data_IF_840033200562
#
_entry.id   IF_840033200562
#
_cell.length_a   1.000
_cell.length_b   1.000
_cell.length_c   1.000
_cell.angle_alpha   90.00
_cell.angle_beta   90.00
_cell.angle_gamma   90.00
#
_symmetry.space_group_name_H-M   'P 1'
#
loop_
_entity.id
_entity.type
_entity.pdbx_description
1 polymer ?
#
# COMPACT_ATOMS: atom_id res chain seq x y z
N UNK A 1 31.96 15.67 -12.94
CA UNK A 1 31.94 14.34 -12.44
C UNK A 1 31.25 13.61 -13.57
N UNK A 2 30.72 13.99 -14.37
CA UNK A 2 30.45 13.42 -15.31
C UNK A 2 31.53 12.17 -15.93
N UNK A 3 32.84 13.20 -16.41
CA UNK A 3 34.12 12.68 -17.26
C UNK A 3 34.36 11.63 -16.18
N UNK A 4 34.05 11.04 -15.08
CA UNK A 4 34.66 10.12 -14.20
C UNK A 4 33.81 9.39 -14.57
N UNK A 5 32.53 9.26 -14.66
CA UNK A 5 31.03 8.62 -14.92
C UNK A 5 31.50 7.48 -16.29
N UNK A 6 31.96 8.80 -17.31
CA UNK A 6 32.38 8.44 -18.98
C UNK A 6 33.40 7.16 -18.76
N UNK A 7 34.72 7.65 -17.98
CA UNK A 7 35.95 6.94 -18.06
C UNK A 7 35.39 5.17 -17.33
N UNK A 8 35.02 5.92 -15.91
CA UNK A 8 34.69 4.73 -16.05
C UNK A 8 33.69 3.44 -16.52
N UNK A 9 33.13 3.71 -17.43
CA UNK A 9 32.56 2.84 -18.11
C UNK A 9 33.28 2.81 -19.56
N UNK A 10 34.01 3.55 -20.09
CA UNK A 10 35.19 2.83 -20.68
C UNK A 10 35.47 2.38 -20.24
N UNK A 11 36.03 2.27 -19.31
CA UNK A 11 36.75 1.03 -18.50
C UNK A 11 36.11 -0.22 -18.20
N UNK A 12 34.77 -0.35 -18.46
CA UNK A 12 34.51 -1.97 -18.41
C UNK A 12 33.72 -1.71 -17.08
N UNK A 13 32.80 0.01 -16.18
CA UNK A 13 32.56 -0.42 -15.00
C UNK A 13 33.54 -0.32 -14.04
N UNK A 14 32.68 0.25 -12.67
CA UNK A 14 33.43 0.47 -11.39
C UNK A 14 32.63 1.61 -10.48
N UNK A 15 33.31 1.81 -9.81
CA UNK A 15 32.88 2.94 -8.59
C UNK A 15 33.51 4.25 -9.03
N UNK A 16 32.45 5.26 -9.12
CA UNK A 16 33.20 6.99 -8.97
C UNK A 16 33.16 7.48 -7.33
N UNK A 17 34.05 6.94 -7.09
CA UNK A 17 33.87 7.48 -5.27
C UNK A 17 34.45 9.09 -5.24
N UNK A 18 33.28 9.88 -4.56
CA UNK A 18 33.00 11.16 -4.39
C UNK A 18 33.12 11.40 -2.84
N UNK A 19 34.40 12.07 -2.21
CA UNK A 19 35.01 12.84 -1.14
C UNK A 19 33.20 13.18 -0.31
N UNK A 20 33.84 13.71 0.92
CA UNK A 20 33.11 14.74 1.54
C UNK A 20 32.98 15.88 1.39
N UNK A 21 32.15 16.77 0.48
CA UNK A 21 31.88 17.63 0.03
C UNK A 21 30.44 18.23 -1.11
N UNK A 22 30.28 19.01 -1.59
CA UNK A 22 29.09 19.78 -2.08
C UNK A 22 29.55 20.01 -3.43
N UNK A 23 28.99 18.92 -4.55
CA UNK A 23 29.26 19.07 -5.61
C UNK A 23 28.01 19.51 -6.38
N UNK A 24 28.10 21.23 -6.78
CA UNK A 24 27.16 21.47 -7.73
C UNK A 24 26.80 20.95 -9.43
N UNK A 25 25.99 20.50 -10.22
CA UNK A 25 25.87 20.13 -11.35
C UNK A 25 25.04 21.04 -11.88
N UNK A 26 24.93 21.50 -13.15
CA UNK A 26 24.30 22.54 -14.31
C UNK A 26 23.46 22.07 -14.89
N UNK A 27 24.09 20.20 -14.82
CA UNK A 27 23.69 19.33 -15.94
C UNK A 27 23.01 17.98 -15.53
N UNK A 28 22.01 17.46 -15.65
CA UNK A 28 21.76 15.22 -15.17
C UNK A 28 23.33 14.85 -15.25
N UNK A 29 23.85 14.45 -14.09
CA UNK A 29 24.80 13.60 -14.25
C UNK A 29 23.96 12.24 -15.11
N UNK A 30 24.46 11.93 -16.43
CA UNK A 30 23.98 10.66 -16.97
C UNK A 30 24.72 9.31 -16.29
N UNK A 31 23.84 8.66 -15.35
CA UNK A 31 24.63 7.27 -15.41
C UNK A 31 24.37 6.34 -15.98
N UNK A 32 25.95 5.41 -16.31
CA UNK A 32 25.91 4.37 -17.45
C UNK A 32 25.80 3.10 -16.60
N UNK A 33 25.79 2.31 -17.57
CA UNK A 33 25.92 0.71 -17.00
C UNK A 33 27.22 0.31 -16.31
N UNK A 34 27.08 -0.66 -15.47
CA UNK A 34 28.57 -0.88 -14.84
C UNK A 34 29.17 0.21 -14.12
N UNK A 35 28.23 1.22 -13.64
CA UNK A 35 28.63 2.27 -13.22
C UNK A 35 28.42 2.61 -11.89
N UNK A 36 29.12 2.66 -10.41
CA UNK A 36 28.65 2.99 -9.31
C UNK A 36 29.06 4.40 -9.31
N UNK A 37 27.90 5.10 -8.52
CA UNK A 37 28.33 6.65 -7.85
C UNK A 37 28.41 5.82 -5.84
N UNK A 38 29.50 6.38 -5.27
CA UNK A 38 29.70 6.21 -4.25
C UNK A 38 30.10 7.70 -3.20
N UNK A 39 29.11 8.33 -2.19
CA UNK A 39 29.65 9.19 -1.37
C UNK A 39 30.61 8.25 -0.12
N UNK A 40 31.30 9.32 0.89
CA UNK A 40 31.86 8.76 1.86
C UNK A 40 30.87 8.47 3.07
N UNK A 41 29.79 9.55 3.06
CA UNK A 41 28.41 9.29 3.98
C UNK A 41 27.12 10.45 3.42
N UNK A 42 26.24 9.54 4.04
CA UNK A 42 25.07 10.54 3.53
C UNK A 42 24.96 11.63 4.20
N UNK A 43 24.51 12.68 3.66
CA UNK A 43 24.83 14.18 4.26
C UNK A 43 25.96 14.86 4.62
N UNK A 44 27.14 14.38 4.29
CA UNK A 44 28.31 15.06 3.89
C UNK A 44 28.97 14.74 2.41
N UNK A 45 28.30 13.96 1.86
CA UNK A 45 28.51 13.90 -0.40
C UNK A 45 27.69 14.20 -0.14
N UNK A 46 27.37 15.29 -0.86
CA UNK A 46 26.06 16.25 -1.41
C UNK A 46 26.60 16.64 -2.95
N UNK A 47 25.35 15.99 -3.78
CA UNK A 47 25.81 16.36 -5.55
C UNK A 47 24.17 17.34 -5.09
N UNK A 48 24.15 18.30 -5.79
CA UNK A 48 23.23 19.65 -5.99
C UNK A 48 23.16 19.88 -7.48
N UNK A 49 21.71 20.59 -7.67
CA UNK A 49 21.92 21.06 -8.88
C UNK A 49 21.86 22.99 -8.72
N UNK A 50 23.40 23.04 -9.51
CA UNK A 50 23.28 24.27 -9.31
C UNK A 50 21.98 25.19 -9.43
N UNK A 51 21.45 26.33 -9.39
CA UNK A 51 20.99 27.71 -9.43
C UNK A 51 20.85 27.88 -11.27
N UNK A 52 19.21 27.68 -11.24
CA UNK A 52 18.75 27.70 -12.66
C UNK A 52 18.83 26.78 -14.11
N UNK A 53 19.65 25.43 -13.34
CA UNK A 53 20.28 23.81 -13.89
C UNK A 53 18.79 23.29 -14.48
N UNK A 54 17.45 23.74 -13.59
CA UNK A 54 16.15 22.99 -13.92
C UNK A 54 16.17 21.57 -14.86
N UNK A 55 16.64 20.79 -13.97
CA UNK A 55 17.19 19.46 -14.71
C UNK A 55 16.98 18.26 -13.67
N UNK A 56 17.20 17.34 -13.65
CA UNK A 56 17.36 16.41 -13.11
C UNK A 56 18.71 16.10 -12.57
N UNK A 57 19.07 15.63 -11.15
CA UNK A 57 20.20 15.31 -10.83
C UNK A 57 21.00 14.38 -11.17
N UNK A 58 20.10 13.34 -11.50
CA UNK A 58 20.97 12.33 -11.92
C UNK A 58 19.86 11.40 -12.73
N UNK A 59 20.65 11.29 -14.22
CA UNK A 59 19.63 10.29 -15.09
C UNK A 59 19.90 9.34 -15.80
N UNK A 60 19.43 8.09 -16.31
CA UNK A 60 20.24 7.13 -16.79
C UNK A 60 20.22 7.60 -18.42
N UNK A 61 19.15 8.12 -19.01
CA UNK A 61 19.30 8.56 -20.25
C UNK A 61 17.95 8.56 -21.11
N UNK A 62 17.47 9.27 -22.31
CA UNK A 62 16.25 9.91 -22.50
C UNK A 62 15.60 8.57 -23.35
N UNK A 63 16.32 7.55 -24.43
CA UNK A 63 15.66 6.94 -25.21
C UNK A 63 16.04 5.63 -25.06
N UNK A 64 14.55 4.68 -24.29
CA UNK A 64 14.63 3.48 -24.41
C UNK A 64 14.83 2.83 -25.53
N UNK A 65 16.04 1.89 -26.04
CA UNK A 65 16.29 1.14 -24.84
C UNK A 65 17.64 0.76 -24.02
N UNK A 66 18.06 2.19 -23.77
CA UNK A 66 19.44 2.33 -23.23
C UNK A 66 19.20 2.63 -21.82
N UNK A 67 18.85 1.21 -20.59
CA UNK A 67 18.95 1.03 -19.84
C UNK A 67 20.27 1.67 -19.13
N UNK A 68 20.60 2.01 -17.75
CA UNK A 68 21.58 1.87 -17.16
C UNK A 68 21.66 0.37 -16.21
N UNK A 69 21.84 -0.42 -16.65
CA UNK A 69 22.01 -1.34 -15.56
C UNK A 69 23.31 -2.02 -15.11
N UNK A 70 22.86 -2.26 -13.79
CA UNK A 70 24.28 -2.90 -12.76
C UNK A 70 24.80 -1.95 -12.83
N UNK A 71 24.15 -0.75 -12.31
CA UNK A 71 24.93 0.65 -12.01
C UNK A 71 23.94 0.97 -10.37
N UNK A 72 24.60 1.94 -9.98
CA UNK A 72 23.69 2.34 -8.59
C UNK A 72 24.39 3.71 -8.09
N UNK A 73 23.62 3.97 -6.93
CA UNK A 73 24.13 5.39 -6.39
C UNK A 73 24.11 4.93 -4.42
N UNK A 74 24.95 5.36 -4.04
CA UNK A 74 25.47 5.15 -2.44
C UNK A 74 25.59 5.61 -1.34
N UNK A 75 25.80 5.88 -0.78
CA UNK A 75 26.20 6.64 0.44
C UNK A 75 26.56 8.56 0.63
N UNK A 76 25.30 9.24 -0.11
CA UNK A 76 24.95 10.60 -0.43
C UNK A 76 24.28 10.95 -0.71
N UNK A 77 24.26 12.04 -0.50
CA UNK A 77 22.72 13.20 -1.02
C UNK A 77 22.72 13.91 -2.03
N UNK A 78 21.15 13.49 -2.44
CA UNK A 78 21.15 13.90 -3.67
C UNK A 78 20.47 15.08 -3.46
N UNK A 79 20.43 16.45 -3.97
CA UNK A 79 19.65 17.71 -3.76
C UNK A 79 19.21 18.44 -5.12
N UNK A 80 17.97 18.75 -5.12
CA UNK A 80 17.38 18.81 -6.58
C UNK A 80 17.09 20.66 -6.32
N UNK A 81 17.61 20.84 -5.04
CA UNK A 81 17.27 22.62 -4.72
C UNK A 81 16.23 23.53 -5.54
N UNK A 82 15.08 22.93 -4.95
CA UNK A 82 14.03 23.26 -5.60
C UNK A 82 13.90 24.93 -5.55
N UNK A 83 14.33 25.50 -4.55
CA UNK A 83 13.85 26.55 -4.25
C UNK A 83 14.82 27.25 -5.62
N UNK A 84 16.32 27.20 -5.81
CA UNK A 84 16.48 28.16 -6.99
C UNK A 84 16.16 27.31 -8.35
N UNK A 85 15.25 26.08 -8.52
CA UNK A 85 15.11 25.24 -9.62
C UNK A 85 13.73 25.09 -9.98
N UNK A 86 12.99 26.15 -9.56
CA UNK A 86 11.72 26.04 -10.20
C UNK A 86 10.89 24.87 -10.91
N UNK A 87 11.90 24.75 -12.24
CA UNK A 87 11.71 23.78 -12.94
C UNK A 87 12.43 22.88 -13.60
N UNK A 88 13.28 22.82 -12.21
CA UNK A 88 14.23 21.40 -11.90
C UNK A 88 12.71 20.09 -12.16
N UNK A 89 13.30 18.83 -11.96
CA UNK A 89 12.79 17.49 -12.33
C UNK A 89 13.07 16.72 -11.28
N UNK A 90 13.41 15.42 -11.82
CA UNK A 90 13.58 14.29 -10.51
C UNK A 90 14.87 14.69 -9.74
N UNK A 91 15.48 13.98 -8.65
CA UNK A 91 16.21 13.74 -7.59
C UNK A 91 17.10 12.53 -8.82
N UNK A 92 16.39 11.54 -8.72
CA UNK A 92 16.91 10.22 -9.55
C UNK A 92 15.89 10.07 -10.59
N UNK A 93 16.59 10.11 -11.82
CA UNK A 93 15.49 9.63 -13.09
C UNK A 93 15.82 8.90 -13.83
N UNK A 94 14.99 8.12 -14.80
CA UNK A 94 14.81 7.38 -15.64
C UNK A 94 14.89 5.79 -15.67
N UNK A 95 14.93 4.50 -16.43
CA UNK A 95 15.04 3.38 -16.81
C UNK A 95 16.07 2.88 -16.06
N UNK A 96 16.01 2.14 -14.82
CA UNK A 96 16.93 1.43 -14.13
C UNK A 96 16.84 -0.16 -14.13
N UNK A 97 17.59 -0.71 -14.73
CA UNK A 97 17.08 -2.49 -14.51
C UNK A 97 18.41 -2.97 -13.72
N UNK A 98 18.37 -3.74 -12.65
CA UNK A 98 19.25 -4.43 -11.84
C UNK A 98 20.27 -3.17 -11.27
N UNK A 99 19.65 -2.54 -10.82
CA UNK A 99 20.16 -1.31 -9.91
C UNK A 99 19.94 -0.96 -8.66
N UNK A 100 21.18 -0.53 -7.74
CA UNK A 100 21.23 -0.72 -6.43
C UNK A 100 21.27 1.05 -5.88
N UNK A 101 20.19 1.63 -5.17
CA UNK A 101 20.10 2.54 -4.51
C UNK A 101 19.96 2.44 -2.75
N UNK A 102 20.89 2.70 -2.03
CA UNK A 102 21.67 2.46 -1.22
C UNK A 102 21.92 3.66 -0.22
N UNK A 103 21.32 3.43 0.91
CA UNK A 103 21.87 4.90 1.81
C UNK A 103 22.25 5.84 1.64
N UNK A 104 20.94 6.14 0.97
CA UNK A 104 20.56 7.97 -0.03
C UNK A 104 19.42 8.85 1.49
N UNK A 105 19.83 10.35 1.15
CA UNK A 105 19.20 11.36 1.05
C UNK A 105 18.56 11.58 -0.11
N UNK A 106 17.57 11.89 -0.92
CA UNK A 106 17.15 13.16 -1.80
C UNK A 106 16.03 13.74 -1.25
N UNK A 107 16.01 15.29 -1.47
CA UNK A 107 15.56 16.40 -1.07
C UNK A 107 15.41 17.24 -2.24
N UNK A 108 14.48 17.78 -2.12
CA UNK A 108 14.17 19.36 -2.25
C UNK A 108 14.34 18.97 -3.82
N UNK A 109 13.59 17.77 -4.56
CA UNK A 109 12.97 17.81 -5.82
C UNK A 109 11.82 18.28 -6.37
N UNK A 110 11.88 19.43 -7.28
CA UNK A 110 10.83 19.97 -7.80
C UNK A 110 9.49 18.99 -8.41
N UNK A 111 9.84 17.68 -8.83
CA UNK A 111 9.14 17.18 -9.55
C UNK A 111 9.61 15.48 -8.10
N UNK A 112 9.62 14.38 -8.74
CA UNK A 112 9.77 13.39 -7.81
C UNK A 112 11.76 13.27 -7.44
N UNK A 113 11.12 12.56 -6.13
CA UNK A 113 12.42 12.10 -5.79
C UNK A 113 13.31 11.52 -6.15
N UNK A 114 12.73 10.07 -6.45
CA UNK A 114 13.18 8.57 -7.11
C UNK A 114 11.89 8.39 -8.45
N UNK A 115 12.56 7.98 -9.90
CA UNK A 115 11.59 7.17 -10.19
C UNK A 115 12.17 6.77 -11.47
N UNK A 116 11.69 5.49 -11.53
CA UNK A 116 12.04 4.09 -12.47
C UNK A 116 11.01 4.56 -13.99
N UNK A 117 10.78 5.81 -14.33
CA UNK A 117 9.61 5.88 -14.93
C UNK A 117 10.57 6.21 -16.20
N UNK A 118 9.23 5.48 -17.63
CA UNK A 118 9.86 5.29 -18.66
C UNK A 118 8.76 7.09 -19.22
N UNK A 119 9.11 7.89 -19.43
CA UNK A 119 8.01 9.50 -19.46
C UNK A 119 7.31 9.38 -19.04
N UNK A 120 6.86 10.41 -18.21
CA UNK A 120 5.68 11.00 -18.33
C UNK A 120 4.59 10.83 -18.97
N UNK A 121 4.68 10.67 -20.48
CA UNK A 121 3.98 10.61 -21.63
C UNK A 121 2.54 9.26 -21.66
N UNK A 122 1.70 9.57 -21.67
CA UNK A 122 0.66 8.47 -21.99
C UNK A 122 1.00 7.33 -22.60
N UNK A 123 1.97 7.83 -23.52
CA UNK A 123 1.90 6.44 -24.69
C UNK A 123 3.16 5.43 -24.27
N UNK A 124 3.69 5.84 -23.10
CA UNK A 124 4.59 4.89 -22.70
C UNK A 124 3.73 3.59 -21.93
N UNK A 125 2.57 3.79 -21.68
CA UNK A 125 1.59 3.18 -20.85
C UNK A 125 1.07 1.96 -22.05
N UNK A 126 1.09 1.76 -23.22
CA UNK A 126 0.35 1.03 -24.39
C UNK A 126 1.84 0.28 -25.03
N UNK A 127 2.79 0.18 -24.62
CA UNK A 127 4.23 -0.45 -25.49
C UNK A 127 4.35 -1.45 -25.40
N UNK A 128 3.82 -1.99 -24.27
CA UNK A 128 3.94 -3.99 -24.32
C UNK A 128 5.82 -4.09 -23.21
N UNK A 129 6.14 -2.59 -22.75
CA UNK A 129 7.40 -2.91 -21.80
C UNK A 129 7.44 -3.86 -20.53
N UNK A 130 6.25 -4.12 -20.45
CA UNK A 130 5.99 -5.40 -19.06
C UNK A 130 6.63 -6.34 -18.86
N UNK A 131 7.76 -6.73 -20.25
CA UNK A 131 9.01 -7.75 -19.67
C UNK A 131 10.20 -7.45 -19.32
N UNK A 132 10.67 -6.13 -18.99
CA UNK A 132 11.97 -6.04 -17.91
C UNK A 132 11.81 -6.39 -16.42
N UNK A 133 12.18 -7.78 -16.16
CA UNK A 133 12.45 -8.34 -14.97
C UNK A 133 13.65 -7.33 -14.95
N UNK A 134 12.74 -6.02 -14.00
CA UNK A 134 13.89 -5.24 -13.13
C UNK A 134 14.26 -5.26 -11.71
N UNK A 135 15.41 -6.13 -11.06
CA UNK A 135 15.87 -6.68 -10.30
C UNK A 135 16.62 -5.72 -9.58
N UNK A 136 15.81 -4.41 -9.10
CA UNK A 136 16.57 -3.10 -8.57
C UNK A 136 16.31 -2.78 -7.05
N UNK A 137 16.95 -2.85 -6.34
CA UNK A 137 17.14 -2.48 -4.95
C UNK A 137 17.48 -0.99 -4.24
N UNK A 138 16.26 -0.64 -3.60
CA UNK A 138 16.07 0.41 -2.94
C UNK A 138 16.07 0.36 -1.57
N UNK A 139 17.05 1.06 -0.70
CA UNK A 139 17.47 0.68 0.22
C UNK A 139 18.18 1.60 1.41
N UNK A 140 17.70 1.69 2.36
CA UNK A 140 17.73 2.47 3.48
C UNK A 140 17.81 4.13 3.11
N UNK A 141 16.93 4.54 2.42
CA UNK A 141 16.55 5.64 1.25
C UNK A 141 15.24 6.44 1.97
N UNK A 142 16.20 7.73 2.30
CA UNK A 142 15.17 8.81 2.60
C UNK A 142 14.96 9.64 1.49
N UNK A 143 13.64 9.99 1.06
CA UNK A 143 12.83 11.04 0.31
C UNK A 143 12.16 11.92 1.21
N UNK A 144 12.57 13.39 0.94
CA UNK A 144 12.06 14.11 1.83
C UNK A 144 11.28 15.78 1.06
N UNK A 145 10.38 16.53 0.77
CA UNK A 145 10.20 17.68 -0.14
C UNK A 145 10.23 17.55 -1.49
N UNK A 146 9.25 16.81 -2.17
CA UNK A 146 9.41 16.32 -3.39
C UNK A 146 7.79 17.23 -3.63
N UNK A 147 8.27 18.20 -5.23
CA UNK A 147 7.00 18.89 -6.03
C UNK A 147 6.04 17.67 -6.25
N UNK A 148 6.26 16.60 -6.65
CA UNK A 148 5.33 15.42 -6.84
C UNK A 148 5.47 14.46 -6.03
N UNK A 149 5.87 13.65 -6.44
CA UNK A 149 6.01 11.76 -5.81
C UNK A 149 7.15 11.75 -5.13
N UNK A 150 7.38 10.92 -3.68
CA UNK A 150 8.68 10.89 -3.48
C UNK A 150 9.11 9.58 -4.01
N UNK A 151 8.35 8.63 -4.11
CA UNK A 151 9.75 7.40 -4.73
C UNK A 151 8.16 6.64 -6.47
N UNK A 152 8.12 7.38 -7.14
CA UNK A 152 7.26 7.12 -8.20
C UNK A 152 7.90 5.69 -9.80
N UNK A 153 7.31 4.38 -8.88
CA UNK A 153 7.99 3.51 -9.21
C UNK A 153 7.24 2.40 -10.52
N UNK A 154 7.25 3.17 -11.40
CA UNK A 154 6.38 2.93 -12.85
C UNK A 154 7.75 1.85 -14.14
N UNK A 155 6.62 0.74 -14.30
CA UNK A 155 7.05 -0.03 -15.68
C UNK A 155 7.97 -0.52 -14.98
N UNK A 156 8.08 -1.09 -13.69
CA UNK A 156 8.85 -1.65 -13.13
C UNK A 156 8.25 -3.15 -12.62
N UNK A 157 9.16 -4.29 -12.36
CA UNK A 157 9.07 -5.48 -12.12
C UNK A 157 10.11 -5.88 -11.29
N UNK A 158 9.55 -7.48 -10.19
CA UNK A 158 10.56 -7.49 -9.76
C UNK A 158 11.53 -6.65 -8.62
N UNK A 159 10.85 -5.47 -8.35
CA UNK A 159 12.34 -4.73 -7.39
C UNK A 159 12.02 -5.03 -5.38
N UNK A 160 12.67 -4.61 -5.34
CA UNK A 160 12.79 -4.70 -3.79
C UNK A 160 12.72 -3.56 -2.71
N UNK A 161 12.03 -2.55 -2.34
CA UNK A 161 11.95 -1.72 -1.64
C UNK A 161 12.28 -1.64 -0.41
N UNK A 162 12.86 -1.36 0.23
CA UNK A 162 12.78 -1.55 2.23
C UNK A 162 13.37 -0.35 3.18
N UNK A 163 13.11 -0.45 4.22
CA UNK A 163 13.62 0.65 5.09
C UNK A 163 13.57 2.01 4.33
N UNK A 164 12.36 2.25 3.98
CA UNK A 164 12.63 3.74 3.30
C UNK A 164 11.75 4.69 4.00
N UNK A 165 12.03 5.69 3.95
CA UNK A 165 11.24 7.01 4.86
C UNK A 165 11.03 8.24 3.59
N UNK A 166 9.58 7.72 3.16
CA UNK A 166 9.04 9.36 2.56
C UNK A 166 8.42 10.42 3.42
N UNK A 167 8.48 11.15 2.97
CA UNK A 167 7.91 12.26 3.79
C UNK A 167 7.62 13.55 3.06
N UNK A 168 6.37 14.60 3.58
CA UNK A 168 5.98 15.73 2.41
C UNK A 168 6.34 15.49 0.89
N UNK A 169 5.80 14.62 0.22
CA UNK A 169 5.61 15.11 -1.16
C UNK A 169 4.37 15.76 -1.62
N UNK A 170 4.34 16.25 -2.23
CA UNK A 170 3.19 17.06 -2.98
C UNK A 170 2.01 16.07 -3.73
N UNK A 171 2.17 15.44 -4.25
CA UNK A 171 1.08 14.13 -4.36
C UNK A 171 1.44 12.58 -3.51
N UNK A 172 2.52 11.93 -3.95
CA UNK A 172 2.13 10.55 -3.18
C UNK A 172 3.54 10.10 -2.59
N UNK A 173 3.71 9.29 -1.69
CA UNK A 173 4.80 8.92 -0.90
C UNK A 173 5.18 7.54 -1.82
N UNK A 174 4.86 6.82 -2.08
CA UNK A 174 5.27 5.88 -3.18
C UNK A 174 4.00 5.74 -4.55
N UNK A 175 4.28 5.78 -5.51
CA UNK A 175 3.96 5.05 -6.39
C UNK A 175 3.93 4.09 -7.80
N UNK A 176 2.78 3.17 -7.36
CA UNK A 176 3.30 2.01 -7.98
C UNK A 176 2.81 1.66 -9.70
N UNK A 177 3.23 2.48 -11.00
CA UNK A 177 2.10 2.64 -12.12
C UNK A 177 2.56 1.24 -13.29
N UNK A 178 1.65 0.35 -13.37
CA UNK A 178 2.02 -0.57 -14.27
C UNK A 178 3.12 -1.66 -13.85
N UNK A 179 3.09 -1.77 -12.56
CA UNK A 179 4.38 -2.24 -11.37
C UNK A 179 4.15 -3.92 -11.24
N UNK A 180 4.64 -5.03 -11.26
CA UNK A 180 4.68 -5.95 -10.81
C UNK A 180 5.66 -6.81 -10.36
N UNK A 181 5.16 -7.99 -9.08
CA UNK A 181 6.31 -8.42 -9.01
C UNK A 181 6.98 -7.83 -7.32
N UNK A 182 6.33 -6.36 -7.25
CA UNK A 182 7.84 -5.35 -6.24
C UNK A 182 7.36 -5.96 -4.92
N UNK A 183 8.21 -5.89 -3.97
CA UNK A 183 8.28 -6.22 -2.76
C UNK A 183 8.87 -5.12 -1.80
N UNK A 184 7.02 -4.22 -1.27
CA UNK A 184 8.40 -3.43 -0.53
C UNK A 184 7.65 -3.24 1.42
N UNK A 185 8.59 -3.19 2.25
CA UNK A 185 8.55 -3.29 3.26
C UNK A 185 9.02 -2.51 4.05
N UNK A 186 9.20 -2.41 5.68
CA UNK A 186 10.23 -1.69 6.36
C UNK A 186 9.98 0.11 6.13
N UNK A 187 9.03 0.48 5.80
CA UNK A 187 8.45 1.88 5.16
C UNK A 187 7.43 3.07 5.92
N UNK A 188 8.22 3.44 6.13
CA UNK A 188 7.55 4.98 7.11
C UNK A 188 6.84 5.58 5.71
N UNK A 189 5.56 6.36 5.42
CA UNK A 189 4.94 6.93 4.49
C UNK A 189 3.83 8.26 4.71
N UNK A 190 4.80 9.20 5.06
CA UNK A 190 3.79 10.16 5.51
C UNK A 190 3.64 11.53 4.58
N UNK A 191 2.09 12.49 4.58
CA UNK A 191 2.00 13.56 4.58
C UNK A 191 2.04 13.97 2.85
N UNK A 192 1.80 12.37 2.01
CA UNK A 192 1.27 12.46 1.14
C UNK A 192 -0.07 13.55 0.51
N UNK A 193 -0.25 13.24 -0.43
CA UNK A 193 -2.41 13.55 -0.70
C UNK A 193 -2.63 12.00 -0.53
N UNK A 194 -1.92 10.66 -1.18
CA UNK A 194 -1.93 9.73 -0.57
C UNK A 194 -0.67 8.70 -0.34
N UNK A 195 -0.22 7.98 0.55
CA UNK A 195 1.17 7.38 1.31
C UNK A 195 1.48 6.49 0.01
N UNK A 196 0.46 5.57 -0.51
CA UNK A 196 -0.07 4.69 -1.57
C UNK A 196 -0.13 4.98 -2.72
N UNK A 197 -0.32 4.88 -3.72
CA UNK A 197 -0.60 4.93 -5.15
C UNK A 197 -0.50 4.24 -6.02
N UNK A 198 -1.51 3.24 -6.53
CA UNK A 198 -1.61 2.02 -7.23
C UNK A 198 -2.27 1.56 -8.19
N UNK A 199 -1.89 2.05 -9.87
CA UNK A 199 -2.80 1.72 -10.84
C UNK A 199 -1.90 0.90 -12.02
N UNK A 200 -2.88 0.19 -12.31
CA UNK A 200 -2.56 -1.26 -13.16
C UNK A 200 -1.44 -1.88 -12.85
N UNK A 201 -1.24 -2.22 -11.58
CA UNK A 201 -0.37 -3.15 -11.13
C UNK A 201 -0.82 -4.49 -10.38
N UNK A 202 0.26 -5.09 -10.04
CA UNK A 202 -0.06 -6.64 -9.72
C UNK A 202 0.77 -7.24 -9.22
N UNK A 203 0.67 -8.21 -8.60
CA UNK A 203 1.40 -9.50 -7.40
C UNK A 203 2.79 -8.49 -7.16
N UNK A 204 2.03 -7.53 -6.12
CA UNK A 204 3.27 -6.79 -5.62
C UNK A 204 2.42 -7.19 -4.33
N UNK A 205 4.27 -6.70 -3.15
CA UNK A 205 3.65 -6.95 -1.25
C UNK A 205 3.75 -5.30 -0.79
N UNK A 206 3.12 -5.01 -0.04
CA UNK A 206 3.71 -4.04 1.03
C UNK A 206 3.68 -4.47 2.23
N UNK A 207 4.26 -4.48 3.55
CA UNK A 207 4.68 -5.59 4.43
C UNK A 207 5.28 -4.21 5.74
N UNK A 208 5.01 -4.70 6.61
CA UNK A 208 5.88 -3.97 7.88
C UNK A 208 5.87 -2.52 7.57
N UNK A 209 4.81 -1.85 7.42
CA UNK A 209 4.73 -0.24 6.48
C UNK A 209 3.80 0.88 7.86
N UNK A 210 4.05 2.22 7.91
CA UNK A 210 3.56 2.90 8.53
C UNK A 210 2.91 4.34 7.49
N UNK A 211 1.87 4.28 7.43
CA UNK A 211 1.53 5.32 6.68
C UNK A 211 0.40 6.27 7.07
N UNK A 212 1.06 7.46 7.63
CA UNK A 212 0.13 8.36 8.05
C UNK A 212 0.18 10.01 7.50
N UNK A 213 -0.84 10.56 8.10
CA UNK A 213 -0.68 12.35 7.31
C UNK A 213 -1.29 12.47 6.64
N UNK A 214 -1.61 11.71 5.35
CA UNK A 214 -2.19 11.88 4.15
C UNK A 214 -2.97 12.61 4.16
N UNK A 215 -3.43 13.26 2.83
CA UNK A 215 -4.42 14.15 2.62
C UNK A 215 -5.82 13.62 2.09
N UNK A 216 -5.49 12.86 1.20
CA UNK A 216 -6.58 11.99 0.51
C UNK A 216 -6.58 10.72 1.57
N UNK A 217 -6.13 9.05 0.91
CA UNK A 217 -6.62 7.59 1.04
C UNK A 217 -4.63 7.75 2.09
N UNK A 218 -4.48 6.07 2.82
CA UNK A 218 -3.67 6.37 3.12
C UNK A 218 -2.81 5.38 1.83
N UNK A 219 -3.83 4.64 1.57
CA UNK A 219 -3.23 3.65 0.30
C UNK A 219 -4.53 3.70 -0.65
N UNK A 220 -4.33 3.52 -1.77
CA UNK A 220 -5.18 3.85 -2.73
C UNK A 220 -4.78 2.86 -4.46
N UNK A 221 -5.83 2.29 -4.39
CA UNK A 221 -5.90 1.18 -5.71
C UNK A 221 -6.67 1.96 -6.73
N UNK A 222 -6.26 2.39 -7.64
CA UNK A 222 -7.00 3.00 -8.60
C UNK A 222 -7.26 1.22 -9.79
N UNK A 223 -7.89 1.50 -11.00
CA UNK A 223 -8.00 0.70 -11.80
C UNK A 223 -7.05 -0.45 -12.39
N UNK A 224 -7.13 -1.52 -12.64
CA UNK A 224 -6.35 -2.55 -12.72
C UNK A 224 -5.12 -3.39 -12.02
N UNK A 225 -5.18 -2.91 -10.65
CA UNK A 225 -4.97 -3.64 -9.59
C UNK A 225 -4.98 -4.86 -9.14
N UNK A 226 -4.13 -6.00 -8.88
CA UNK A 226 -4.41 -7.35 -9.09
C UNK A 226 -3.59 -8.26 -8.20
N UNK A 227 -3.81 -9.12 -7.41
CA UNK A 227 -2.64 -9.89 -6.47
C UNK A 227 -1.82 -9.03 -6.25
N UNK A 228 -2.13 -8.20 -4.77
CA UNK A 228 -1.88 -7.31 -3.93
C UNK A 228 -2.24 -8.17 -2.33
N UNK A 229 -0.42 -7.90 -1.76
CA UNK A 229 -0.62 -7.96 -0.56
C UNK A 229 -0.18 -6.96 0.44
N UNK A 230 -1.20 -6.43 1.24
CA UNK A 230 -1.24 -5.37 2.45
C UNK A 230 -1.18 -6.38 3.57
N UNK A 231 0.78 -6.00 4.43
CA UNK A 231 0.30 -6.85 5.23
C UNK A 231 0.93 -6.33 7.01
N UNK A 232 1.09 -6.80 7.75
CA UNK A 232 1.54 -5.91 8.77
C UNK A 232 1.96 -4.42 9.45
N UNK A 233 0.98 -4.23 8.86
CA UNK A 233 1.05 -2.58 8.91
C UNK A 233 0.34 -1.30 10.18
N UNK A 234 0.39 -0.30 9.61
CA UNK A 234 -0.21 0.58 10.82
C UNK A 234 -0.52 1.48 9.83
N UNK A 235 -1.98 2.06 9.89
CA UNK A 235 -2.76 3.54 8.98
C UNK A 235 -3.49 4.16 9.82
N UNK A 236 -2.51 5.49 10.01
CA UNK A 236 -2.70 6.39 11.08
C UNK A 236 -4.11 7.78 10.59
N UNK A 237 -4.75 8.05 10.90
CA UNK A 237 -6.03 8.84 10.81
C UNK A 237 -6.12 10.30 10.66
N UNK A 238 -4.76 10.59 10.41
CA UNK A 238 -4.33 12.06 11.03
C UNK A 238 -4.22 12.95 9.78
N UNK A 239 -5.94 13.29 9.80
CA UNK A 239 -6.19 13.69 8.16
C UNK A 239 -6.37 15.27 8.44
N UNK A 240 -6.88 16.20 7.11
CA UNK A 240 -6.64 16.79 7.09
C UNK A 240 -8.36 17.59 6.32
N UNK A 241 -8.73 16.37 6.46
CA UNK A 241 -10.16 16.78 6.14
C UNK A 241 -11.48 15.66 6.62
N UNK A 242 -12.53 15.61 7.26
CA UNK A 242 -13.10 14.48 7.85
C UNK A 242 -14.68 13.96 7.04
N UNK A 243 -14.19 12.21 7.01
CA UNK A 243 -15.26 11.75 6.06
C UNK A 243 -15.59 11.09 4.75
N UNK A 244 -14.71 11.90 4.35
CA UNK A 244 -14.66 11.81 2.49
C UNK A 244 -13.70 10.63 2.07
N UNK A 245 -12.31 10.35 2.69
CA UNK A 245 -11.15 9.25 2.23
C UNK A 245 -11.55 8.18 3.06
N UNK A 246 -10.97 7.40 3.04
CA UNK A 246 -10.53 5.95 3.33
C UNK A 246 -8.88 5.60 3.56
N UNK A 247 -8.70 4.78 4.76
CA UNK A 247 -7.67 4.46 5.09
C UNK A 247 -6.93 3.52 3.14
N UNK A 248 -7.46 2.37 3.44
CA UNK A 248 -7.55 1.64 1.84
C UNK A 248 -8.77 2.11 1.37
N UNK A 249 -8.51 2.28 0.08
CA UNK A 249 -9.43 2.43 -0.59
C UNK A 249 -8.93 1.53 -2.13
N UNK A 250 -10.02 0.72 -2.28
CA UNK A 250 -9.79 0.04 -3.61
C UNK A 250 -11.08 0.36 -4.74
N UNK A 251 -10.51 0.68 -6.09
CA UNK A 251 -11.54 1.24 -6.80
C UNK A 251 -11.56 0.28 -8.68
N UNK A 252 -12.44 0.34 -9.14
CA UNK A 252 -12.50 -0.96 -10.18
C UNK A 252 -12.67 0.46 -10.94
N UNK A 253 -12.17 0.39 -11.98
CA UNK A 253 -12.34 1.34 -12.98
C UNK A 253 -12.60 0.26 -14.74
N UNK A 254 -12.93 -0.64 -14.41
CA UNK A 254 -13.39 -1.27 -15.70
C UNK A 254 -12.70 -2.62 -16.04
N UNK A 255 -11.57 -2.45 -15.42
CA UNK A 255 -10.77 -3.87 -15.03
C UNK A 255 -10.10 -4.62 -13.95
N UNK A 256 -10.51 -6.10 -13.63
CA UNK A 256 -10.57 -6.41 -12.59
C UNK A 256 -9.62 -5.79 -11.90
N UNK A 257 -9.81 -4.65 -10.79
CA UNK A 257 -8.95 -5.43 -9.59
C UNK A 257 -9.55 -5.84 -8.75
N UNK A 258 -8.41 -6.90 -8.17
CA UNK A 258 -8.63 -8.68 -7.48
C UNK A 258 -8.12 -9.03 -6.63
N UNK A 259 -8.44 -9.86 -6.03
CA UNK A 259 -7.32 -10.24 -4.81
C UNK A 259 -6.38 -9.65 -4.38
N UNK A 260 -7.18 -8.50 -3.28
CA UNK A 260 -6.50 -7.74 -2.68
C UNK A 260 -6.72 -8.46 -1.00
N UNK A 261 -4.97 -8.90 -0.55
CA UNK A 261 -5.14 -9.62 0.69
C UNK A 261 -4.44 -8.63 1.63
N UNK A 262 -5.84 -8.12 3.00
CA UNK A 262 -5.33 -7.60 3.94
C UNK A 262 -4.97 -8.18 5.11
N UNK A 263 -3.96 -8.19 5.75
CA UNK A 263 -3.49 -9.14 6.89
C UNK A 263 -3.06 -8.55 8.28
N UNK A 264 -3.35 -8.32 9.20
CA UNK A 264 -2.74 -8.29 10.01
C UNK A 264 -1.97 -6.57 10.02
N UNK A 265 -2.91 -5.85 9.54
CA UNK A 265 -3.15 -4.46 9.23
C UNK A 265 -3.72 -3.63 10.70
N UNK A 266 -2.89 -2.46 10.72
CA UNK A 266 -3.92 -1.64 12.42
C UNK A 266 -4.29 -0.60 11.66
N UNK A 267 -5.56 -0.16 12.12
CA UNK A 267 -6.37 1.28 11.38
C UNK A 267 -6.20 1.74 13.23
N UNK A 268 -5.89 3.21 13.01
CA UNK A 268 -5.35 4.09 14.51
C UNK A 268 -6.07 5.25 14.22
N UNK A 269 -6.68 5.57 15.12
CA UNK A 269 -7.46 7.03 15.56
C UNK A 269 -6.56 7.76 15.89
N UNK A 270 -6.62 9.17 15.56
CA UNK A 270 -6.11 10.45 15.94
C UNK A 270 -7.27 10.83 17.32
N UNK A 271 -7.35 10.67 18.08
CA UNK A 271 -7.94 11.38 18.95
C UNK A 271 -9.04 12.31 18.97
N UNK A 272 -9.99 11.90 17.67
CA UNK A 272 -10.98 12.47 17.32
C UNK A 272 -11.12 14.09 16.61
N UNK A 273 -9.82 14.38 16.28
CA UNK A 273 -9.97 15.43 15.52
C UNK A 273 -10.48 15.06 13.42
N UNK A 274 -10.06 13.91 13.53
CA UNK A 274 -10.10 13.62 12.01
C UNK A 274 -10.43 12.15 11.65
N UNK A 275 -11.62 11.12 11.27
CA UNK A 275 -11.39 9.95 10.82
C UNK A 275 -11.32 9.46 9.28
N UNK A 276 -11.44 8.65 9.08
CA UNK A 276 -11.81 8.49 7.43
C UNK A 276 -12.78 7.85 7.62
N UNK A 277 -13.26 7.86 6.80
CA UNK A 277 -15.29 7.45 5.86
C UNK A 277 -15.25 6.31 6.01
N UNK A 278 -14.26 5.42 6.02
CA UNK A 278 -13.98 4.15 6.14
C UNK A 278 -12.49 3.33 6.20
N UNK A 279 -12.46 2.66 7.33
CA UNK A 279 -10.72 2.08 7.18
C UNK A 279 -10.26 1.35 6.07
N UNK A 280 -11.62 0.79 5.45
CA UNK A 280 -11.37 -0.17 4.05
C UNK A 280 -12.64 0.11 3.07
N UNK A 281 -12.73 0.49 2.06
CA UNK A 281 -13.57 0.72 0.89
C UNK A 281 -13.19 -0.27 -0.30
N UNK A 282 -13.76 -0.87 -0.33
CA UNK A 282 -13.74 -2.14 -1.36
C UNK A 282 -14.63 -1.87 -2.42
N UNK A 283 -14.69 -0.99 -3.39
CA UNK A 283 -16.17 -0.89 -3.98
C UNK A 283 -16.68 -1.57 -5.01
N UNK A 284 -16.13 -2.55 -5.41
CA UNK A 284 -16.75 -3.42 -6.41
C UNK A 284 -15.61 -4.58 -6.91
N UNK A 285 -15.06 -4.90 -6.04
CA UNK A 285 -13.86 -5.73 -5.90
C UNK A 285 -14.32 -7.55 -6.14
N UNK A 286 -13.81 -8.23 -6.88
CA UNK A 286 -14.24 -9.82 -6.52
C UNK A 286 -12.57 -10.31 -5.77
N UNK A 287 -12.87 -11.12 -5.12
CA UNK A 287 -12.27 -12.18 -4.03
C UNK A 287 -10.86 -11.31 -3.00
N UNK A 288 -11.72 -10.80 -2.57
CA UNK A 288 -10.83 -9.60 -1.75
C UNK A 288 -10.36 -10.79 -0.54
N UNK A 289 -9.69 -10.13 0.88
CA UNK A 289 -9.69 -10.83 1.73
C UNK A 289 -9.38 -9.61 3.16
N UNK A 290 -9.75 -9.77 3.84
CA UNK A 290 -9.73 -8.50 5.32
C UNK A 290 -9.98 -9.91 6.03
N UNK A 291 -8.46 -10.05 6.49
CA UNK A 291 -8.10 -10.90 7.65
C UNK A 291 -7.40 -10.40 8.88
N UNK A 292 -7.55 -10.72 9.98
CA UNK A 292 -6.63 -10.34 11.24
C UNK A 292 -6.75 -8.92 11.45
N UNK A 293 -7.20 -7.88 11.09
CA UNK A 293 -7.00 -6.71 10.94
C UNK A 293 -7.79 -5.93 12.36
N UNK A 294 -7.18 -5.16 12.82
CA UNK A 294 -7.46 -3.69 14.03
C UNK A 294 -8.01 -2.74 13.65
N UNK A 295 -9.05 -2.17 14.11
CA UNK A 295 -9.85 -1.31 13.63
C UNK A 295 -10.39 -0.75 14.98
N UNK A 296 -9.69 0.38 14.98
CA UNK A 296 -9.43 1.33 16.07
C UNK A 296 -10.86 2.19 15.77
N UNK A 297 -11.96 1.89 17.26
CA UNK A 297 -13.42 2.92 16.64
C UNK A 297 -13.16 4.34 16.99
N UNK A 298 -12.28 4.70 16.92
CA UNK A 298 -11.64 6.26 16.84
C UNK A 298 -10.94 6.54 15.09
N UNK A 299 -10.78 5.62 14.17
CA UNK A 299 -10.25 5.37 12.70
C UNK A 299 -10.57 5.87 11.83
N UNK A 300 -12.30 5.41 11.79
CA UNK A 300 -13.46 5.69 11.02
C UNK A 300 -15.05 6.60 11.48
N UNK A 301 -15.53 6.97 10.55
CA UNK A 301 -16.52 7.80 10.69
C UNK A 301 -18.03 7.31 10.65
N UNK A 302 -17.88 6.54 9.41
CA UNK A 302 -18.92 5.61 8.71
C UNK A 302 -18.94 4.13 9.66
N UNK A 303 -18.20 3.16 8.95
CA UNK A 303 -17.48 1.69 9.54
C UNK A 303 -16.38 1.53 9.42
N UNK A 304 -15.78 0.49 9.60
CA UNK A 304 -14.47 -0.28 9.48
C UNK A 304 -14.50 -0.60 8.09
N UNK A 305 -15.31 -1.35 7.51
CA UNK A 305 -15.29 -1.65 6.21
C UNK A 305 -16.34 -1.64 5.12
N UNK A 306 -16.33 -1.23 4.52
CA UNK A 306 -17.34 -1.03 2.98
C UNK A 306 -17.10 -1.90 1.89
N UNK A 307 -17.73 -2.85 2.14
CA UNK A 307 -17.69 -3.86 0.91
C UNK A 307 -18.81 -4.32 0.05
N UNK A 308 -18.59 -4.53 -1.43
CA UNK A 308 -19.62 -4.93 -2.28
C UNK A 308 -20.12 -5.89 -3.21
N UNK A 309 -18.77 -6.54 -2.16
CA UNK A 309 -19.11 -8.28 -3.45
C UNK A 309 -19.51 -9.76 -2.63
N UNK A 310 -19.81 -10.60 -3.16
CA UNK A 310 -19.89 -12.06 -2.29
C UNK A 310 -19.44 -12.45 -2.27
N UNK A 311 -18.15 -11.95 -3.10
CA UNK A 311 -17.31 -13.35 -2.94
C UNK A 311 -15.74 -12.96 -1.69
N UNK A 312 -15.66 -11.38 -1.00
CA UNK A 312 -15.09 -11.14 -0.39
C UNK A 312 -14.77 -12.25 0.83
N UNK A 313 -13.99 -12.38 1.75
CA UNK A 313 -13.58 -13.23 3.07
C UNK A 313 -13.11 -12.31 3.75
N UNK A 314 -13.68 -11.75 4.53
CA UNK A 314 -14.16 -10.98 6.20
C UNK A 314 -13.66 -11.79 7.22
N UNK A 315 -12.69 -12.08 8.16
CA UNK A 315 -12.32 -12.69 9.43
C UNK A 315 -11.75 -12.12 10.19
N UNK A 316 -11.74 -12.67 11.63
CA UNK A 316 -10.71 -12.84 12.48
C UNK A 316 -10.34 -10.87 13.09
N UNK A 317 -11.41 -10.58 12.75
CA UNK A 317 -11.10 -9.02 12.97
C UNK A 317 -11.42 -8.95 13.84
N UNK A 318 -10.48 -7.66 15.13
CA UNK A 318 -10.55 -6.79 16.06
C UNK A 318 -11.48 -5.75 15.98
N UNK A 319 -12.24 -6.19 16.92
CA UNK A 319 -12.95 -4.78 17.05
C UNK A 319 -14.14 -4.29 15.54
N UNK A 320 -14.15 -5.60 14.87
CA UNK A 320 -15.04 -5.86 14.06
C UNK A 320 -15.53 -7.11 14.17
N UNK A 321 -16.46 -7.81 14.54
CA UNK A 321 -16.79 -9.18 15.26
C UNK A 321 -17.27 -9.24 14.06
N UNK A 322 -16.66 -10.42 12.72
CA UNK A 322 -17.18 -10.91 12.00
C UNK A 322 -18.12 -12.50 11.76
N UNK A 323 -17.46 -13.07 12.29
CA UNK A 323 -17.97 -13.86 12.92
C UNK A 323 -17.94 -14.27 14.66
N UNK A 324 -19.36 -15.35 15.05
CA UNK A 324 -19.66 -15.78 16.76
C UNK A 324 -20.03 -16.93 16.70
N UNK A 325 -19.72 -17.89 17.80
CA UNK A 325 -20.14 -18.86 17.87
C UNK A 325 -20.43 -19.30 19.47
N UNK A 326 -21.23 -19.72 19.93
CA UNK A 326 -21.79 -19.93 21.72
C UNK A 326 -22.88 -21.25 21.64
N UNK A 327 -22.75 -21.44 22.68
CA UNK A 327 -24.61 -22.37 22.83
C UNK A 327 -25.88 -21.50 23.10
N UNK A 328 -27.07 -22.37 22.78
CA UNK A 328 -28.20 -21.56 23.21
C UNK A 328 -28.66 -22.64 23.83
N UNK A 329 -29.99 -22.48 25.30
CA UNK A 329 -31.16 -23.68 25.89
C UNK A 329 -32.02 -23.04 25.30
N UNK A 330 -33.15 -23.89 24.68
CA UNK A 330 -34.56 -23.46 24.71
C UNK A 330 -35.11 -24.57 25.91
N UNK A 331 -35.45 -23.40 27.21
CA UNK A 331 -36.01 -24.14 28.47
C UNK A 331 -36.83 -24.91 28.15
N UNK A 332 -37.00 -26.11 29.13
CA UNK A 332 -38.32 -27.17 29.13
C UNK A 332 -39.38 -26.47 29.00
N UNK A 333 -40.93 -27.81 27.64
CA UNK A 333 -41.60 -26.94 27.10
C UNK A 333 -41.35 -25.45 26.80
N UNK A 334 -40.40 -24.95 25.98
CA UNK A 334 -40.36 -23.95 25.59
C UNK A 334 -40.25 -24.23 24.19
N UNK A 335 -40.78 -23.30 23.04
CA UNK A 335 -40.52 -23.19 21.18
C UNK A 335 -39.43 -22.67 20.78
N UNK A 336 -39.09 -21.65 21.03
CA UNK A 336 -37.80 -21.07 21.13
C UNK A 336 -36.67 -20.36 21.61
N UNK A 337 -36.01 -19.90 21.44
CA UNK A 337 -34.86 -18.77 21.79
C UNK A 337 -34.48 -18.15 21.55
N UNK A 338 -34.60 -17.03 21.63
CA UNK A 338 -33.51 -16.01 20.97
C UNK A 338 -32.27 -15.60 21.19
N UNK A 339 -31.43 -15.73 20.29
CA UNK A 339 -29.22 -15.81 20.40
C UNK A 339 -29.00 -14.50 20.05
N UNK A 340 -28.36 -13.37 20.96
CA UNK A 340 -27.85 -12.52 20.91
C UNK A 340 -26.19 -13.24 19.95
N UNK A 341 -26.26 -12.75 19.00
CA UNK A 341 -24.84 -13.37 18.16
C UNK A 341 -23.36 -12.20 18.57
N UNK A 342 -23.99 -11.05 18.67
CA UNK A 342 -22.47 -9.94 18.96
C UNK A 342 -21.67 -9.61 17.70
N UNK A 343 -22.14 -10.50 16.83
CA UNK A 343 -21.62 -10.00 15.43
C UNK A 343 -21.87 -7.74 14.87
N UNK A 344 -20.82 -7.45 14.44
CA UNK A 344 -21.50 -6.39 13.82
C UNK A 344 -22.41 -5.64 12.69
N UNK A 345 -22.97 -6.88 12.48
CA UNK A 345 -23.81 -6.67 11.54
C UNK A 345 -24.64 -8.25 11.58
N UNK A 346 -25.78 -7.70 10.60
CA UNK A 346 -26.70 -9.21 10.61
C UNK A 346 -26.09 -10.15 9.39
N UNK A 347 -25.64 -11.30 10.27
CA UNK A 347 -25.15 -12.48 9.33
C UNK A 347 -25.83 -12.77 8.30
N UNK A 348 -25.05 -13.10 7.60
CA UNK A 348 -25.87 -13.86 6.37
C UNK A 348 -25.70 -15.13 6.27
N UNK A 349 -25.01 -16.26 7.27
CA UNK A 349 -25.87 -17.50 7.60
C UNK A 349 -25.67 -17.55 8.86
N UNK A 350 -26.56 -18.51 9.60
CA UNK A 350 -26.21 -19.28 10.28
C UNK A 350 -26.41 -20.83 10.85
N UNK A 351 -25.63 -21.67 11.55
CA UNK A 351 -25.53 -22.84 11.66
C UNK A 351 -25.47 -23.37 12.76
N UNK A 352 -27.20 -24.01 13.18
CA UNK A 352 -26.97 -24.78 14.42
C UNK A 352 -27.27 -25.86 14.63
N UNK A 353 -26.54 -26.53 15.29
CA UNK A 353 -26.63 -28.14 16.01
C UNK A 353 -26.97 -28.45 17.16
N UNK A 354 -28.28 -28.93 17.09
CA UNK A 354 -28.57 -29.74 18.32
C UNK A 354 -27.89 -30.88 19.35
N UNK A 355 -27.18 -30.24 20.46
CA UNK A 355 -26.47 -31.36 21.44
C UNK A 355 -26.93 -32.33 22.10
N UNK A 356 -27.80 -33.44 21.03
CA UNK A 356 -28.83 -33.79 21.19
C UNK A 356 -30.13 -34.70 20.30
N UNK A 357 -30.84 -35.08 20.32
CA UNK A 357 -32.24 -35.28 19.39
C UNK A 357 -32.76 -34.44 20.10
N UNK A 358 -33.41 -33.49 19.24
CA UNK A 358 -34.14 -32.35 19.60
C UNK A 358 -35.85 -33.40 19.81
N UNK A 359 -35.69 -34.52 19.48
CA UNK A 359 -36.98 -35.04 19.21
C UNK A 359 -38.60 -34.52 18.27
N UNK A 360 -37.98 -33.27 17.35
CA UNK A 360 -38.59 -32.32 16.94
C UNK A 360 -37.83 -31.74 15.76
N UNK A 361 -38.79 -31.24 14.88
CA UNK A 361 -38.11 -30.27 13.96
C UNK A 361 -37.71 -28.86 14.56
N UNK A 362 -36.22 -28.45 13.62
CA UNK A 362 -35.68 -27.11 14.38
C UNK A 362 -35.65 -26.46 12.73
N UNK A 363 -35.39 -25.25 13.73
CA UNK A 363 -35.28 -24.32 12.58
C UNK A 363 -34.75 -22.83 12.92
N UNK A 364 -34.36 -21.88 12.07
CA UNK A 364 -33.62 -20.48 12.26
C UNK A 364 -34.66 -19.55 11.93
N UNK A 365 -35.07 -18.70 12.32
CA UNK A 365 -35.69 -17.48 11.70
C UNK A 365 -35.09 -15.97 12.33
N UNK A 366 -36.01 -15.19 12.08
CA UNK A 366 -35.69 -13.93 12.55
C UNK A 366 -34.07 -12.99 12.57
N UNK A 367 -33.31 -13.61 11.69
CA UNK A 367 -32.11 -13.46 11.41
C UNK A 367 -32.19 -11.68 11.09
N UNK A 368 -31.73 -11.19 12.60
CA UNK A 368 -31.40 -9.45 12.58
C UNK A 368 -30.33 -9.28 12.93
N UNK A 369 -29.86 -7.71 13.29
CA UNK A 369 -28.59 -6.92 13.22
C UNK A 369 -27.89 -7.70 14.63
N UNK A 370 -28.40 -8.29 15.32
CA UNK A 370 -28.08 -8.14 16.69
C UNK A 370 -28.67 -9.69 17.37
N UNK A 371 -29.17 -10.67 16.69
CA UNK A 371 -30.33 -11.43 17.06
C UNK A 371 -30.59 -12.46 16.03
N UNK A 372 -30.85 -13.81 16.19
CA UNK A 372 -31.62 -14.90 15.79
C UNK A 372 -32.32 -15.41 16.42
N UNK A 373 -32.93 -15.97 15.87
CA UNK A 373 -34.21 -17.20 16.24
C UNK A 373 -33.93 -18.71 16.32
N UNK A 374 -33.75 -19.27 17.40
CA UNK A 374 -34.28 -21.28 17.45
C UNK A 374 -35.07 -21.55 17.74
N UNK A 375 -35.84 -22.21 16.97
CA UNK A 375 -37.50 -22.57 16.75
C UNK A 375 -37.37 -24.13 16.97
N UNK A 376 -38.14 -24.78 17.88
CA UNK A 376 -38.65 -25.86 17.47
C UNK A 376 -40.20 -25.84 17.60
N UNK A 377 -40.82 -26.99 16.61
CA UNK A 377 -41.57 -27.31 16.13
C UNK A 377 -42.52 -27.70 17.54
N UNK A 378 -42.18 -28.01 18.59
CA UNK A 378 -43.27 -28.65 19.86
C UNK A 378 -42.21 -28.55 21.14
N UNK A 379 -42.62 -28.48 22.26
CA UNK A 379 -41.85 -28.35 23.34
C UNK A 379 -41.26 -29.74 23.72
N UNK A 380 -40.00 -29.76 23.73
CA UNK A 380 -39.57 -30.98 24.51
C UNK A 380 -39.95 -31.23 25.85
N UNK A 381 -39.72 -32.23 26.28
CA UNK A 381 -39.86 -33.47 27.64
C UNK A 381 -38.56 -32.79 28.42
N UNK A 382 -38.13 -31.55 28.35
CA UNK A 382 -36.59 -31.25 28.14
C UNK A 382 -36.08 -29.90 27.97
N UNK A 383 -35.17 -29.71 28.52
CA UNK A 383 -34.67 -28.13 27.89
C UNK A 383 -33.30 -29.03 26.98
N UNK A 384 -33.72 -28.38 25.50
CA UNK A 384 -33.24 -28.39 24.58
C UNK A 384 -31.65 -27.71 24.59
N UNK A 385 -30.37 -27.65 24.31
CA UNK A 385 -29.01 -27.53 24.27
C UNK A 385 -28.83 -27.16 22.81
N UNK A 386 -28.07 -26.51 22.23
CA UNK A 386 -27.62 -25.81 20.37
C UNK A 386 -26.54 -25.75 20.46
N UNK A 387 -25.50 -26.02 19.56
CA UNK A 387 -24.29 -25.12 19.83
C UNK A 387 -24.64 -24.27 18.28
N UNK A 388 -24.17 -23.00 18.30
CA UNK A 388 -24.41 -22.22 17.26
C UNK A 388 -23.19 -21.35 16.32
N UNK A 389 -23.29 -21.03 15.39
CA UNK A 389 -21.96 -20.68 14.49
C UNK A 389 -22.69 -19.35 13.61
N UNK A 390 -22.80 -18.40 13.62
CA UNK A 390 -23.12 -17.13 12.97
C UNK A 390 -22.00 -16.32 12.35
N UNK A 391 -22.10 -15.72 11.46
CA UNK A 391 -21.28 -15.07 10.44
C UNK A 391 -21.50 -14.01 8.98
N UNK A 392 -20.79 -13.44 8.89
CA UNK A 392 -20.69 -12.25 7.85
C UNK A 392 -20.14 -13.04 6.64
N UNK A 393 -20.72 -12.72 5.52
CA UNK A 393 -20.07 -13.42 4.18
C UNK A 393 -20.76 -14.41 3.63
N UNK A 394 -19.31 -14.89 2.55
CA UNK A 394 -19.42 -16.42 2.14
C UNK A 394 -17.80 -17.57 2.71
N UNK A 395 -18.45 -18.14 3.14
CA UNK A 395 -17.08 -19.22 3.28
C UNK A 395 -17.00 -20.25 2.13
N UNK A 396 -16.18 -19.81 1.38
CA UNK A 396 -15.58 -20.72 0.71
C UNK A 396 -14.25 -21.84 1.02
#
# INVERSE_FOLDING_TARGET
MQYAVDQTELAGGGTVQLRTGLYPVDTSIKLKSGVNLQGEARDSTIIQLAPDANDNVIASGYAHPTYATWCGVRHLTIDGNEAENPYGKHGIWGGFASTTFHDLNVKNANCSGITGSFDDSADAYNAGAQDLATLNHISKVWVGGSGKDGIAWVLQADSEIYDIWVTEPARWCLWLGNSAGCHISHALLEKGTNSVFAAWSGNFRLTNFTAAGSSEHSIYFEAGVAEVTIADGVIGSERIGTNTWDGIHIEHGGVDSRRVFVDGVQFVGNGGLTTYKYDINAVTEVGSHFINCWFDPESYGTAPISTVSANSIVRHNIDYVTEASGSATIPNAGTNITVGHGLYTTPTRVMVTPVGDPQSRFWVSGIGATDFDINVASGASGSLDFDWHAWIGDQN
#
